data_IF_255060302025
#
_entry.id   IF_255060302025
#
_cell.length_a   1.000
_cell.length_b   1.000
_cell.length_c   1.000
_cell.angle_alpha   90.00
_cell.angle_beta   90.00
_cell.angle_gamma   90.00
#
_symmetry.space_group_name_H-M   'P 1'
#
loop_
_entity.id
_entity.type
_entity.pdbx_description
1 polymer ?
2 polymer ?
3 non-polymer ?
4 water ?
#
# COMPACT_ATOMS: atom_id res chain seq x y z
N UNK A 1 6.17 -13.18 -5.67
CA UNK A 1 5.39 -12.22 -4.83
C UNK A 1 6.20 -10.96 -4.53
N UNK A 2 7.52 -11.10 -4.51
CA UNK A 2 8.41 -9.98 -4.22
C UNK A 2 8.43 -8.96 -5.36
N UNK A 3 8.33 -9.46 -6.58
CA UNK A 3 8.35 -8.59 -7.75
C UNK A 3 7.12 -7.68 -7.83
N UNK A 4 5.94 -8.25 -7.59
CA UNK A 4 4.72 -7.47 -7.67
C UNK A 4 4.53 -6.49 -6.52
N UNK A 5 5.38 -6.58 -5.50
CA UNK A 5 5.27 -5.68 -4.37
C UNK A 5 6.46 -4.73 -4.31
N UNK A 6 7.32 -4.76 -5.33
CA UNK A 6 8.48 -3.88 -5.37
C UNK A 6 8.04 -2.42 -5.32
N UNK A 7 6.79 -2.17 -5.69
CA UNK A 7 6.24 -0.82 -5.66
C UNK A 7 6.33 -0.25 -4.24
N UNK A 8 6.41 -1.13 -3.25
CA UNK A 8 6.50 -0.70 -1.85
C UNK A 8 7.94 -0.64 -1.33
N UNK A 9 8.89 -1.10 -2.14
CA UNK A 9 10.29 -1.12 -1.74
C UNK A 9 10.76 0.23 -1.20
N UNK A 10 10.32 1.30 -1.84
CA UNK A 10 10.71 2.63 -1.41
C UNK A 10 10.39 2.94 0.04
N UNK A 11 9.45 2.21 0.63
CA UNK A 11 9.09 2.42 2.04
C UNK A 11 10.12 1.75 2.93
N UNK A 12 10.89 0.85 2.34
CA UNK A 12 11.91 0.11 3.06
C UNK A 12 13.33 0.58 2.76
N UNK A 13 13.49 1.89 2.58
CA UNK A 13 14.79 2.47 2.33
C UNK A 13 15.48 2.14 1.02
N UNK A 14 14.72 1.76 0.01
CA UNK A 14 15.31 1.44 -1.28
C UNK A 14 14.62 2.29 -2.35
N UNK A 15 15.31 3.34 -2.77
CA UNK A 15 14.80 4.28 -3.76
C UNK A 15 15.05 3.91 -5.22
N UNK A 16 15.70 2.78 -5.45
CA UNK A 16 15.98 2.35 -6.81
C UNK A 16 14.68 2.22 -7.60
N UNK A 17 14.52 3.07 -8.61
CA UNK A 17 13.31 3.04 -9.43
C UNK A 17 13.33 1.85 -10.38
N UNK A 18 14.51 1.28 -10.58
CA UNK A 18 14.67 0.13 -11.46
C UNK A 18 14.33 -1.17 -10.73
N UNK A 19 13.55 -2.03 -11.38
CA UNK A 19 13.18 -3.30 -10.79
C UNK A 19 13.92 -4.43 -11.50
N UNK A 20 15.09 -4.79 -10.97
CA UNK A 20 15.90 -5.86 -11.54
C UNK A 20 16.35 -6.84 -10.46
N UNK A 21 16.99 -7.93 -10.88
CA UNK A 21 17.47 -8.95 -9.96
C UNK A 21 18.22 -8.34 -8.78
N UNK A 22 18.98 -7.29 -9.06
CA UNK A 22 19.76 -6.60 -8.04
C UNK A 22 18.90 -5.85 -7.03
N UNK A 23 17.96 -5.04 -7.52
CA UNK A 23 17.09 -4.27 -6.63
C UNK A 23 16.09 -5.16 -5.89
N UNK A 24 15.68 -6.26 -6.51
CA UNK A 24 14.74 -7.17 -5.86
C UNK A 24 15.39 -7.79 -4.63
N UNK A 25 16.60 -8.32 -4.79
CA UNK A 25 17.30 -8.93 -3.66
C UNK A 25 17.49 -7.90 -2.55
N UNK A 26 17.71 -6.64 -2.94
CA UNK A 26 17.88 -5.57 -1.96
C UNK A 26 16.58 -5.45 -1.17
N UNK A 27 15.46 -5.57 -1.87
CA UNK A 27 14.14 -5.49 -1.25
C UNK A 27 13.96 -6.70 -0.35
N UNK A 28 14.38 -7.86 -0.84
CA UNK A 28 14.28 -9.09 -0.06
C UNK A 28 15.06 -8.95 1.24
N UNK A 29 16.26 -8.38 1.15
CA UNK A 29 17.08 -8.21 2.34
C UNK A 29 16.45 -7.18 3.27
N UNK A 30 15.84 -6.16 2.68
CA UNK A 30 15.20 -5.11 3.46
C UNK A 30 14.06 -5.68 4.28
N UNK A 31 13.34 -6.64 3.71
CA UNK A 31 12.23 -7.28 4.40
C UNK A 31 12.74 -8.18 5.51
N UNK A 32 13.82 -8.89 5.24
CA UNK A 32 14.41 -9.79 6.23
C UNK A 32 14.93 -8.99 7.42
N UNK A 33 15.56 -7.86 7.14
CA UNK A 33 16.10 -7.00 8.19
C UNK A 33 14.99 -6.40 9.05
N UNK A 34 13.82 -6.17 8.44
CA UNK A 34 12.69 -5.62 9.16
C UNK A 34 12.19 -6.66 10.15
N UNK A 35 11.92 -7.85 9.64
CA UNK A 35 11.42 -8.95 10.45
C UNK A 35 12.38 -9.38 11.55
N UNK A 36 13.68 -9.26 11.28
CA UNK A 36 14.71 -9.66 12.25
C UNK A 36 15.05 -8.58 13.27
N UNK A 37 14.64 -7.35 13.00
CA UNK A 37 14.92 -6.23 13.90
C UNK A 37 14.31 -6.49 15.28
N UNK A 38 15.09 -6.24 16.32
CA UNK A 38 14.63 -6.45 17.69
C UNK A 38 13.37 -5.63 17.99
N UNK A 39 13.28 -4.44 17.41
CA UNK A 39 12.13 -3.58 17.67
C UNK A 39 10.89 -3.89 16.82
N UNK A 40 10.98 -4.92 15.99
CA UNK A 40 9.85 -5.32 15.17
C UNK A 40 9.09 -6.40 15.92
N UNK A 41 7.80 -6.17 16.15
CA UNK A 41 6.97 -7.12 16.88
C UNK A 41 5.63 -7.36 16.18
N UNK A 42 4.99 -8.47 16.52
CA UNK A 42 3.70 -8.79 15.92
C UNK A 42 2.66 -7.78 16.39
N UNK A 43 1.84 -7.31 15.46
CA UNK A 43 0.79 -6.36 15.80
C UNK A 43 -0.34 -6.38 14.77
N UNK A 44 -1.45 -7.01 15.14
CA UNK A 44 -2.59 -7.05 14.25
C UNK A 44 -2.55 -8.03 13.09
N UNK A 45 -3.49 -7.82 12.18
CA UNK A 45 -3.62 -8.68 11.02
C UNK A 45 -4.18 -7.89 9.85
N UNK A 46 -4.07 -8.48 8.66
CA UNK A 46 -4.62 -7.88 7.46
C UNK A 46 -5.87 -8.74 7.26
N UNK A 47 -6.96 -8.35 7.90
CA UNK A 47 -8.23 -9.07 7.86
C UNK A 47 -8.54 -9.84 6.58
N UNK A 48 -8.63 -9.13 5.46
CA UNK A 48 -8.93 -9.74 4.16
C UNK A 48 -8.18 -11.05 3.98
N UNK A 49 -6.89 -11.03 4.31
CA UNK A 49 -6.06 -12.23 4.21
C UNK A 49 -6.26 -12.87 5.58
N UNK A 50 -7.47 -13.39 5.79
CA UNK A 50 -7.89 -14.01 7.04
C UNK A 50 -6.89 -14.98 7.63
N UNK A 51 -6.32 -14.61 8.78
CA UNK A 51 -5.35 -15.46 9.44
C UNK A 51 -3.93 -14.93 9.34
N UNK A 52 -3.75 -13.88 8.55
CA UNK A 52 -2.44 -13.28 8.36
C UNK A 52 -1.96 -12.60 9.64
N UNK A 53 -0.65 -12.46 9.77
CA UNK A 53 -0.08 -11.79 10.93
C UNK A 53 0.83 -10.68 10.41
N UNK A 54 0.71 -9.49 11.00
CA UNK A 54 1.56 -8.39 10.58
C UNK A 54 2.60 -8.07 11.66
N UNK A 55 3.79 -7.68 11.21
CA UNK A 55 4.91 -7.35 12.08
C UNK A 55 5.27 -5.89 11.85
N UNK A 56 5.09 -5.11 12.92
CA UNK A 56 5.29 -3.67 12.93
C UNK A 56 6.57 -3.18 13.61
N UNK A 57 7.15 -2.11 13.08
CA UNK A 57 8.34 -1.50 13.67
C UNK A 57 7.92 -0.06 13.93
N UNK A 58 7.78 0.32 15.21
CA UNK A 58 7.37 1.67 15.57
C UNK A 58 8.36 2.77 15.22
N UNK A 59 9.58 2.38 14.85
CA UNK A 59 10.62 3.34 14.49
C UNK A 59 10.45 3.78 13.04
N UNK A 60 10.52 2.81 12.13
CA UNK A 60 10.37 3.08 10.70
C UNK A 60 8.89 3.19 10.31
N UNK A 61 8.02 2.70 11.19
CA UNK A 61 6.57 2.70 10.98
C UNK A 61 6.16 1.73 9.88
N UNK A 62 7.03 0.80 9.54
CA UNK A 62 6.71 -0.17 8.49
C UNK A 62 6.03 -1.42 9.03
N UNK A 63 5.17 -2.01 8.20
CA UNK A 63 4.50 -3.25 8.55
C UNK A 63 4.81 -4.21 7.42
N UNK A 64 4.86 -5.50 7.75
CA UNK A 64 5.07 -6.53 6.75
C UNK A 64 4.02 -7.57 7.09
N UNK A 65 3.25 -7.96 6.08
CA UNK A 65 2.18 -8.93 6.26
C UNK A 65 2.63 -10.32 5.87
N UNK A 66 2.37 -11.28 6.75
CA UNK A 66 2.73 -12.67 6.50
C UNK A 66 1.44 -13.49 6.50
N UNK A 67 1.30 -14.38 5.52
CA UNK A 67 0.11 -15.21 5.43
C UNK A 67 0.14 -16.30 6.52
N UNK A 68 -0.99 -16.96 6.74
CA UNK A 68 -1.08 -18.02 7.74
C UNK A 68 -0.04 -19.10 7.50
N UNK A 69 0.29 -19.33 6.24
CA UNK A 69 1.27 -20.34 5.88
C UNK A 69 2.70 -19.82 6.00
N UNK A 70 2.85 -18.59 6.47
CA UNK A 70 4.18 -18.03 6.63
C UNK A 70 4.79 -17.35 5.42
N UNK A 71 4.06 -17.30 4.31
CA UNK A 71 4.59 -16.66 3.12
C UNK A 71 4.40 -15.14 3.17
N UNK A 72 5.37 -14.42 2.63
CA UNK A 72 5.34 -12.96 2.57
C UNK A 72 4.22 -12.51 1.65
N UNK A 73 3.36 -11.62 2.13
CA UNK A 73 2.26 -11.11 1.31
C UNK A 73 2.59 -9.73 0.77
N UNK A 74 2.84 -8.78 1.67
CA UNK A 74 3.15 -7.42 1.26
C UNK A 74 3.65 -6.63 2.46
N UNK A 75 3.83 -5.33 2.28
CA UNK A 75 4.29 -4.48 3.37
C UNK A 75 4.38 -3.05 2.90
N UNK A 76 4.31 -2.10 3.83
CA UNK A 76 4.40 -0.69 3.49
C UNK A 76 4.51 0.14 4.76
N UNK A 77 4.68 1.45 4.62
CA UNK A 77 4.81 2.31 5.79
C UNK A 77 3.48 2.87 6.27
N UNK A 78 3.24 2.76 7.58
CA UNK A 78 2.02 3.25 8.19
C UNK A 78 2.06 4.77 8.36
N UNK A 79 0.96 5.44 8.03
CA UNK A 79 0.89 6.88 8.21
C UNK A 79 0.00 7.15 9.42
N UNK A 80 0.61 7.50 10.56
CA UNK A 80 -0.13 7.78 11.79
C UNK A 80 -1.15 8.91 11.71
N UNK A 81 -0.99 9.80 10.73
CA UNK A 81 -1.91 10.93 10.59
C UNK A 81 -3.18 10.61 9.81
N UNK A 82 -3.19 9.48 9.11
CA UNK A 82 -4.36 9.07 8.33
C UNK A 82 -5.26 8.17 9.16
N UNK A 83 -6.55 8.18 8.87
CA UNK A 83 -7.48 7.33 9.62
C UNK A 83 -7.07 5.86 9.59
N UNK A 84 -6.75 5.33 8.40
CA UNK A 84 -6.35 3.92 8.30
C UNK A 84 -5.18 3.62 9.24
N UNK A 85 -4.19 4.50 9.24
CA UNK A 85 -3.04 4.30 10.10
C UNK A 85 -3.40 4.36 11.57
N UNK A 86 -4.16 5.38 11.95
CA UNK A 86 -4.57 5.54 13.34
C UNK A 86 -5.38 4.33 13.78
N UNK A 87 -6.29 3.88 12.92
CA UNK A 87 -7.12 2.73 13.22
C UNK A 87 -6.26 1.50 13.46
N UNK A 88 -5.24 1.31 12.63
CA UNK A 88 -4.35 0.17 12.79
C UNK A 88 -3.58 0.23 14.10
N UNK A 89 -3.08 1.42 14.43
CA UNK A 89 -2.32 1.61 15.66
C UNK A 89 -3.17 1.30 16.89
N UNK A 90 -4.41 1.78 16.89
CA UNK A 90 -5.31 1.58 18.02
C UNK A 90 -5.94 0.20 18.12
N UNK A 91 -6.28 -0.41 16.98
CA UNK A 91 -6.95 -1.71 17.00
C UNK A 91 -6.19 -2.90 16.41
N UNK A 92 -5.14 -2.62 15.65
CA UNK A 92 -4.39 -3.71 15.04
C UNK A 92 -4.99 -4.16 13.72
N UNK A 93 -6.10 -3.54 13.31
CA UNK A 93 -6.74 -3.90 12.04
C UNK A 93 -6.11 -3.12 10.89
N UNK A 94 -5.46 -3.84 9.99
CA UNK A 94 -4.80 -3.24 8.83
C UNK A 94 -5.72 -3.35 7.62
N UNK B 2 -0.52 17.85 -2.09
CA UNK B 2 -1.29 18.42 -3.22
C UNK B 2 -2.40 17.46 -3.66
N UNK B 3 -2.83 17.59 -4.91
CA UNK B 3 -3.89 16.74 -5.47
C UNK B 3 -3.32 15.66 -6.39
N UNK B 4 -2.02 15.43 -6.31
CA UNK B 4 -1.35 14.45 -7.16
C UNK B 4 -2.01 13.06 -7.16
N UNK B 5 -2.34 12.55 -5.98
CA UNK B 5 -2.97 11.23 -5.89
C UNK B 5 -4.37 11.26 -6.48
N UNK B 6 -5.09 12.34 -6.24
CA UNK B 6 -6.45 12.49 -6.75
C UNK B 6 -6.42 12.59 -8.28
N UNK B 7 -5.50 13.38 -8.81
CA UNK B 7 -5.39 13.55 -10.25
C UNK B 7 -5.02 12.23 -10.92
N UNK B 8 -4.17 11.46 -10.25
CA UNK B 8 -3.78 10.18 -10.80
C UNK B 8 -5.03 9.30 -10.86
N UNK B 9 -5.85 9.38 -9.81
CA UNK B 9 -7.08 8.60 -9.78
C UNK B 9 -7.96 8.99 -10.96
N UNK B 10 -8.07 10.29 -11.22
CA UNK B 10 -8.89 10.79 -12.33
C UNK B 10 -8.35 10.35 -13.68
N UNK B 11 -7.03 10.34 -13.80
CA UNK B 11 -6.39 9.93 -15.04
C UNK B 11 -6.74 8.46 -15.31
N UNK B 12 -6.78 7.67 -14.25
CA UNK B 12 -7.10 6.24 -14.35
C UNK B 12 -8.56 6.02 -14.72
N UNK B 13 -9.45 6.79 -14.11
CA UNK B 13 -10.88 6.67 -14.39
C UNK B 13 -11.15 7.07 -15.85
N UNK B 14 -10.31 7.95 -16.38
CA UNK B 14 -10.46 8.41 -17.75
C UNK B 14 -9.78 7.42 -18.70
N UNK B 15 -9.20 6.37 -18.12
CA UNK B 15 -8.50 5.34 -18.89
C UNK B 15 -7.29 5.88 -19.64
N UNK B 16 -6.71 6.97 -19.14
CA UNK B 16 -5.52 7.55 -19.76
C UNK B 16 -4.31 6.72 -19.34
N UNK B 17 -4.42 6.09 -18.16
CA UNK B 17 -3.35 5.23 -17.66
C UNK B 17 -4.02 3.93 -17.23
N UNK B 18 -3.29 2.83 -17.29
CA UNK B 18 -3.85 1.52 -16.93
C UNK B 18 -3.94 1.28 -15.43
N UNK B 19 -4.57 0.17 -15.07
CA UNK B 19 -4.71 -0.21 -13.67
C UNK B 19 -3.31 -0.47 -13.09
N UNK B 20 -2.47 -1.17 -13.85
CA UNK B 20 -1.11 -1.46 -13.40
C UNK B 20 -0.33 -0.16 -13.20
N UNK B 21 -0.42 0.74 -14.16
CA UNK B 21 0.27 2.03 -14.09
C UNK B 21 -0.21 2.81 -12.87
N UNK B 22 -1.52 2.83 -12.66
CA UNK B 22 -2.10 3.53 -11.52
C UNK B 22 -1.64 2.91 -10.20
N UNK B 23 -1.71 1.58 -10.10
CA UNK B 23 -1.30 0.90 -8.87
C UNK B 23 0.17 1.16 -8.52
N UNK B 24 1.00 1.39 -9.53
CA UNK B 24 2.41 1.64 -9.27
C UNK B 24 2.69 3.10 -8.96
N UNK B 25 2.13 4.01 -9.76
CA UNK B 25 2.36 5.43 -9.53
C UNK B 25 1.73 5.92 -8.23
N UNK B 26 0.61 5.32 -7.85
CA UNK B 26 -0.06 5.74 -6.62
C UNK B 26 0.88 5.53 -5.43
N UNK B 27 1.78 4.56 -5.55
CA UNK B 27 2.74 4.29 -4.48
C UNK B 27 3.80 5.38 -4.46
N UNK B 28 4.23 5.80 -5.64
CA UNK B 28 5.23 6.86 -5.74
C UNK B 28 4.67 8.16 -5.18
N UNK B 29 3.44 8.49 -5.56
CA UNK B 29 2.82 9.72 -5.09
C UNK B 29 2.53 9.70 -3.60
N UNK B 30 2.04 8.57 -3.09
CA UNK B 30 1.75 8.48 -1.67
C UNK B 30 3.00 8.77 -0.84
N UNK B 31 4.11 8.18 -1.24
CA UNK B 31 5.38 8.36 -0.54
C UNK B 31 5.85 9.81 -0.57
N UNK B 32 5.58 10.49 -1.68
CA UNK B 32 5.97 11.88 -1.83
C UNK B 32 5.22 12.78 -0.86
N UNK B 33 3.92 12.53 -0.71
CA UNK B 33 3.08 13.33 0.18
C UNK B 33 3.11 12.88 1.64
N UNK B 34 3.74 11.74 1.91
CA UNK B 34 3.82 11.20 3.26
C UNK B 34 4.57 12.15 4.19
N UNK B 35 3.87 12.63 5.22
CA UNK B 35 4.50 13.53 6.18
C UNK B 35 4.39 14.99 5.80
N UNK B 36 4.16 15.27 4.52
CA UNK B 36 4.04 16.64 4.06
C UNK B 36 3.02 17.39 4.91
N UNK B 37 3.51 18.34 5.69
CA UNK B 37 2.69 19.15 6.58
C UNK B 37 1.57 19.89 5.86
N UNK B 38 0.72 20.56 6.63
CA UNK B 38 -0.41 21.32 6.10
C UNK B 38 -1.17 20.59 4.99
N UNK B 39 -1.63 19.39 5.29
CA UNK B 39 -2.36 18.59 4.32
C UNK B 39 -3.82 18.38 4.72
N UNK B 40 -4.73 18.66 3.80
CA UNK B 40 -6.16 18.50 4.04
C UNK B 40 -6.50 17.06 4.44
N UNK B 41 -7.10 16.87 5.63
CA UNK B 41 -7.47 15.54 6.11
C UNK B 41 -8.30 14.77 5.08
N UNK B 42 -9.21 15.48 4.42
CA UNK B 42 -10.06 14.86 3.42
C UNK B 42 -9.23 14.33 2.26
N UNK B 43 -8.23 15.10 1.86
CA UNK B 43 -7.36 14.71 0.76
C UNK B 43 -6.43 13.57 1.16
N UNK B 44 -5.86 13.67 2.36
CA UNK B 44 -4.95 12.64 2.87
C UNK B 44 -5.67 11.30 2.97
N UNK B 45 -6.82 11.30 3.63
CA UNK B 45 -7.58 10.08 3.80
C UNK B 45 -8.06 9.50 2.47
N UNK B 46 -8.42 10.37 1.52
CA UNK B 46 -8.87 9.88 0.22
C UNK B 46 -7.70 9.13 -0.43
N UNK B 47 -6.53 9.75 -0.40
CA UNK B 47 -5.34 9.13 -0.97
C UNK B 47 -5.07 7.76 -0.36
N UNK B 48 -5.15 7.67 0.96
CA UNK B 48 -4.91 6.41 1.66
C UNK B 48 -5.87 5.30 1.21
N UNK B 49 -7.13 5.65 0.98
CA UNK B 49 -8.09 4.65 0.54
C UNK B 49 -7.80 4.25 -0.90
N UNK B 50 -7.30 5.19 -1.70
CA UNK B 50 -6.95 4.88 -3.08
C UNK B 50 -5.77 3.92 -3.03
N UNK B 51 -4.84 4.19 -2.13
CA UNK B 51 -3.65 3.35 -1.95
C UNK B 51 -4.05 1.92 -1.58
N UNK B 52 -4.99 1.78 -0.67
CA UNK B 52 -5.42 0.45 -0.25
C UNK B 52 -6.23 -0.25 -1.34
N UNK B 53 -6.98 0.52 -2.12
CA UNK B 53 -7.77 -0.06 -3.21
C UNK B 53 -6.81 -0.66 -4.23
N UNK B 54 -5.75 0.08 -4.53
CA UNK B 54 -4.74 -0.37 -5.47
C UNK B 54 -4.02 -1.61 -4.93
N UNK B 55 -3.85 -1.68 -3.62
CA UNK B 55 -3.18 -2.83 -3.02
C UNK B 55 -3.98 -4.10 -3.28
N UNK B 56 -5.30 -3.95 -3.43
CA UNK B 56 -6.17 -5.10 -3.68
C UNK B 56 -6.23 -5.51 -5.15
N UNK B 57 -5.69 -4.67 -6.03
CA UNK B 57 -5.69 -4.97 -7.46
C UNK B 57 -4.69 -6.06 -7.84
N UNK B 58 -5.17 -7.07 -8.55
CA UNK B 58 -4.33 -8.17 -9.02
C UNK B 58 -4.81 -8.57 -10.41
N UNK B 59 -4.01 -8.28 -11.44
CA UNK B 59 -4.40 -8.62 -12.81
C UNK B 59 -4.54 -10.12 -13.12
N UNK B 60 -3.85 -10.98 -12.37
CA UNK B 60 -3.92 -12.42 -12.63
C UNK B 60 -5.27 -13.07 -12.32
N UNK B 61 -5.65 -14.03 -13.16
CA UNK B 61 -6.91 -14.73 -13.03
C UNK B 61 -7.03 -15.55 -11.75
N UNK B 62 -5.90 -15.85 -11.12
CA UNK B 62 -5.91 -16.64 -9.89
C UNK B 62 -5.85 -15.76 -8.64
N UNK B 63 -6.26 -14.50 -8.78
CA UNK B 63 -6.24 -13.58 -7.65
C UNK B 63 -7.10 -14.09 -6.50
N UNK B 64 -6.78 -13.65 -5.29
CA UNK B 64 -7.51 -14.06 -4.09
C UNK B 64 -8.94 -13.55 -4.13
N UNK B 65 -9.78 -14.12 -3.27
CA UNK B 65 -11.18 -13.75 -3.19
C UNK B 65 -11.39 -12.29 -2.79
N UNK B 66 -10.44 -11.71 -2.07
CA UNK B 66 -10.57 -10.32 -1.66
C UNK B 66 -9.89 -9.36 -2.64
N UNK B 67 -9.18 -9.91 -3.62
CA UNK B 67 -8.51 -9.08 -4.60
C UNK B 67 -9.47 -8.72 -5.74
N UNK B 68 -9.12 -7.69 -6.51
CA UNK B 68 -9.98 -7.22 -7.60
C UNK B 68 -9.26 -7.09 -8.93
N UNK B 69 -10.02 -7.16 -10.03
CA UNK B 69 -9.44 -7.02 -11.36
C UNK B 69 -9.52 -5.55 -11.81
N UNK B 70 -9.14 -5.29 -13.06
CA UNK B 70 -9.17 -3.94 -13.64
C UNK B 70 -10.50 -3.24 -13.35
N UNK B 71 -11.59 -3.84 -13.82
CA UNK B 71 -12.91 -3.31 -13.56
C UNK B 71 -12.91 -3.57 -12.07
N UNK B 72 -13.69 -2.86 -11.29
CA UNK B 72 -13.59 -3.19 -9.87
C UNK B 72 -12.60 -2.23 -9.26
N UNK B 73 -11.37 -2.19 -9.77
CA UNK B 73 -10.44 -1.20 -9.23
C UNK B 73 -11.05 0.12 -9.72
N UNK B 74 -11.52 0.12 -10.96
CA UNK B 74 -12.15 1.30 -11.54
C UNK B 74 -13.38 1.73 -10.74
N UNK B 75 -14.21 0.76 -10.36
CA UNK B 75 -15.40 1.10 -9.60
C UNK B 75 -15.07 1.54 -8.18
N UNK B 76 -14.08 0.90 -7.56
CA UNK B 76 -13.70 1.28 -6.20
C UNK B 76 -13.05 2.65 -6.17
N UNK B 77 -12.18 2.92 -7.14
CA UNK B 77 -11.52 4.21 -7.20
C UNK B 77 -12.57 5.31 -7.36
N UNK B 78 -13.55 5.09 -8.23
CA UNK B 78 -14.59 6.10 -8.44
C UNK B 78 -15.40 6.25 -7.16
N UNK B 79 -15.71 5.12 -6.53
CA UNK B 79 -16.47 5.15 -5.30
C UNK B 79 -15.72 5.93 -4.23
N UNK B 80 -14.40 5.74 -4.16
CA UNK B 80 -13.58 6.44 -3.18
C UNK B 80 -13.55 7.95 -3.43
N UNK B 81 -13.39 8.37 -4.68
CA UNK B 81 -13.39 9.80 -4.97
C UNK B 81 -14.75 10.41 -4.62
N UNK B 82 -15.82 9.67 -4.87
CA UNK B 82 -17.16 10.18 -4.57
C UNK B 82 -17.37 10.28 -3.07
N UNK B 83 -16.88 9.29 -2.32
CA UNK B 83 -17.02 9.29 -0.88
C UNK B 83 -16.45 10.57 -0.27
N UNK B 84 -15.28 10.99 -0.75
CA UNK B 84 -14.66 12.19 -0.22
C UNK B 84 -15.06 13.43 -1.00
N UNK B 85 -15.98 13.26 -1.95
CA UNK B 85 -16.45 14.38 -2.76
C UNK B 85 -15.31 15.10 -3.46
N UNK B 86 -14.42 14.33 -4.08
CA UNK B 86 -13.28 14.88 -4.81
C UNK B 86 -13.31 14.42 -6.27
N UNK B 87 -14.48 14.53 -6.89
CA UNK B 87 -14.67 14.13 -8.29
C UNK B 87 -13.78 14.89 -9.26
X LIG C 1 -14.70 3.47 6.12
X LIG C 1 -13.39 3.58 6.70
X LIG C 1 -12.31 3.30 5.65
X LIG C 1 -12.52 1.94 5.11
X LIG C 1 -13.87 1.81 4.50
X LIG C 1 -14.92 2.15 5.56
X LIG C 1 -11.50 1.62 4.09
X LIG C 1 -10.29 0.91 4.71
X LIG C 1 -9.09 0.53 3.46
X LIG C 1 -8.00 -0.14 4.17
X LIG C 1 -8.69 1.81 2.88
X LIG C 1 -9.75 -0.34 2.49
#
# INVERSE_FOLDING_TARGET
QLDKKYKHAGDFGISDTKKNRETLTKFRDAIEEHLSDKDTVEKGTYRREKGSKVYFNPNTMNVVIIKSNGEFLSGWKINPDADNGRIYLETGEL
NKMAMIDLAKLFLASKITAIEFSERICVERRRLYGVKDLSPNILNCGEELFMAAERFEPDADRANYEIDDNGLKVEVRSILEKFKLHHHHH
MES O1 C2 C3 N4 C5 C6 C7 C8 S O1S O2S O3S
#
